data_IF_585044352455
#
_entry.id   IF_585044352455
#
_cell.length_a   1.000
_cell.length_b   1.000
_cell.length_c   1.000
_cell.angle_alpha   90.00
_cell.angle_beta   90.00
_cell.angle_gamma   90.00
#
_symmetry.space_group_name_H-M   'P 1'
#
loop_
_entity.id
_entity.type
_entity.pdbx_description
1 polymer ?
#
# COMPACT_ATOMS: atom_id res chain seq x y z
N UNK A 1 -40.67 12.91 45.53
CA UNK A 1 -40.41 14.83 46.28
C UNK A 1 -39.12 14.69 46.09
N UNK A 2 -38.69 15.61 45.30
CA UNK A 2 -37.05 15.61 44.47
C UNK A 2 -36.93 16.64 43.40
N UNK A 3 -36.88 17.86 43.55
CA UNK A 3 -37.42 18.33 42.02
C UNK A 3 -35.73 18.92 41.47
N UNK A 4 -35.15 18.59 40.40
CA UNK A 4 -34.51 18.63 39.48
C UNK A 4 -34.61 19.65 38.07
N UNK A 5 -34.65 21.24 38.63
CA UNK A 5 -34.41 22.24 37.68
C UNK A 5 -33.22 21.92 36.97
N UNK A 6 -33.42 21.80 35.69
CA UNK A 6 -32.64 22.21 34.45
C UNK A 6 -32.02 23.26 34.20
N UNK A 7 -31.32 23.45 34.17
CA UNK A 7 -30.40 24.78 33.84
C UNK A 7 -29.93 25.34 32.60
N UNK A 8 -30.84 25.85 31.50
CA UNK A 8 -30.57 26.26 30.20
C UNK A 8 -29.59 27.45 30.71
N UNK A 9 -28.37 27.03 29.96
CA UNK A 9 -27.76 28.32 30.11
C UNK A 9 -27.92 28.58 28.63
N UNK A 10 -28.22 29.95 28.12
CA UNK A 10 -28.08 30.17 26.86
C UNK A 10 -27.21 31.59 26.75
N UNK A 11 -26.06 31.21 26.48
CA UNK A 11 -24.65 32.05 26.40
C UNK A 11 -25.35 33.05 24.94
N UNK A 12 -25.64 34.57 25.04
CA UNK A 12 -25.54 35.37 23.91
C UNK A 12 -24.93 36.13 24.06
N UNK A 13 -24.04 35.70 22.76
CA UNK A 13 -23.08 36.49 22.42
C UNK A 13 -23.34 37.62 22.03
N UNK A 14 -22.62 38.80 21.70
CA UNK A 14 -22.77 40.02 21.39
C UNK A 14 -22.58 40.07 20.24
N UNK A 15 -23.47 40.82 18.98
CA UNK A 15 -23.24 40.74 17.78
C UNK A 15 -22.42 41.17 17.05
N UNK A 16 -20.98 42.30 18.30
CA UNK A 16 -19.85 42.44 17.72
C UNK A 16 -19.27 41.24 18.07
N UNK A 17 -18.79 40.50 18.42
CA UNK A 17 -17.86 39.15 18.47
C UNK A 17 -18.41 38.51 17.49
N UNK A 18 -19.29 37.78 17.12
CA UNK A 18 -20.07 37.33 16.03
C UNK A 18 -19.34 37.66 14.56
N UNK A 19 -19.60 38.96 14.66
CA UNK A 19 -18.99 39.65 13.18
C UNK A 19 -17.13 39.78 13.24
N UNK A 20 -16.53 39.75 14.30
CA UNK A 20 -15.05 39.74 14.45
C UNK A 20 -14.45 38.34 14.26
N UNK A 21 -15.57 37.35 14.32
CA UNK A 21 -14.95 36.04 14.28
C UNK A 21 -15.25 35.99 13.02
N UNK A 22 -16.59 35.69 12.38
CA UNK A 22 -16.53 36.20 10.58
C UNK A 22 -16.19 36.75 9.73
N UNK A 23 -15.34 37.72 9.99
CA UNK A 23 -13.96 38.58 9.59
C UNK A 23 -12.75 37.26 9.79
N UNK A 24 -12.61 37.25 10.88
CA UNK A 24 -11.15 36.17 11.20
C UNK A 24 -11.05 34.74 9.92
N UNK A 25 -12.43 34.24 10.21
CA UNK A 25 -12.85 32.87 9.19
C UNK A 25 -12.22 33.45 7.62
N UNK A 26 -12.81 34.91 7.75
CA UNK A 26 -13.31 34.81 5.85
C UNK A 26 -11.73 35.56 5.75
N UNK A 27 -10.54 36.03 6.07
CA UNK A 27 -9.03 36.66 6.13
C UNK A 27 -8.64 34.81 6.09
N UNK A 28 -8.94 33.58 5.90
CA UNK A 28 -8.22 32.05 5.68
C UNK A 28 -8.44 31.94 4.44
N UNK A 29 -9.65 32.39 3.62
CA UNK A 29 -9.68 31.39 2.63
C UNK A 29 -9.40 32.26 1.29
N UNK A 30 -8.52 33.28 1.16
CA UNK A 30 -7.88 33.86 -0.05
C UNK A 30 -6.52 32.78 -0.42
N UNK A 31 -6.96 32.02 -1.64
CA UNK A 31 -5.51 31.21 -2.33
C UNK A 31 -4.73 32.08 -3.22
N UNK A 32 -3.48 31.78 -2.59
CA UNK A 32 -2.84 32.80 -3.03
C UNK A 32 -2.21 31.78 -5.06
N UNK A 33 -2.90 32.41 -5.65
CA UNK A 33 -2.45 32.21 -6.94
C UNK A 33 -1.20 33.04 -7.22
N UNK A 34 0.12 32.91 -7.75
CA UNK A 34 0.86 33.03 -7.91
C UNK A 34 1.73 32.19 -9.66
N UNK A 35 0.85 33.01 -10.46
CA UNK A 35 1.74 32.98 -11.70
C UNK A 35 3.40 32.28 -11.70
N UNK A 36 3.08 31.68 -12.67
CA UNK A 36 5.19 31.81 -13.26
C UNK A 36 4.64 31.17 -14.58
N UNK A 37 4.69 32.27 -15.18
CA UNK A 37 4.90 32.37 -16.78
C UNK A 37 6.13 31.73 -16.89
N UNK A 38 5.77 31.35 -18.79
CA UNK A 38 6.77 30.56 -19.21
C UNK A 38 8.18 31.22 -19.52
N UNK A 39 8.98 30.40 -20.07
CA UNK A 39 10.00 31.14 -21.22
C UNK A 39 10.06 29.62 -21.98
N UNK A 40 9.68 30.18 -23.14
CA UNK A 40 9.61 29.22 -24.07
C UNK A 40 10.80 29.97 -25.08
N UNK A 41 12.00 29.47 -25.02
CA UNK A 41 12.66 29.87 -26.27
C UNK A 41 13.38 28.16 -26.89
N UNK A 42 13.49 28.41 -28.16
CA UNK A 42 14.50 27.51 -28.85
C UNK A 42 15.36 27.63 -29.22
N UNK A 43 16.35 26.85 -29.42
CA UNK A 43 17.58 26.58 -30.42
C UNK A 43 17.79 25.29 -31.17
N UNK A 44 17.26 25.47 -32.55
CA UNK A 44 17.57 24.59 -33.37
C UNK A 44 19.04 24.53 -33.82
N UNK A 45 20.15 23.28 -34.40
CA UNK A 45 21.19 23.21 -35.26
C UNK A 45 22.10 22.14 -34.56
N UNK A 46 22.22 21.67 -35.38
CA UNK A 46 22.53 20.43 -36.97
C UNK A 46 22.64 19.16 -37.06
N UNK A 47 22.90 18.47 -38.02
CA UNK A 47 23.03 17.46 -38.70
C UNK A 47 24.45 17.36 -38.85
N UNK A 48 24.92 15.98 -38.22
CA UNK A 48 25.94 16.08 -38.73
C UNK A 48 26.09 14.25 -39.30
N UNK A 49 25.20 13.55 -40.26
CA UNK A 49 25.53 12.20 -40.97
C UNK A 49 27.25 12.37 -41.16
N UNK A 50 27.39 10.55 -40.56
CA UNK A 50 28.46 10.12 -41.75
C UNK A 50 28.26 8.61 -41.30
N UNK A 51 28.45 7.88 -42.36
CA UNK A 51 27.96 6.34 -42.87
C UNK A 51 29.38 5.54 -42.96
N UNK A 52 29.26 4.76 -43.08
CA UNK A 52 30.21 3.74 -43.45
C UNK A 52 31.51 3.37 -43.21
N UNK A 53 31.52 1.94 -42.49
CA UNK A 53 31.82 0.94 -43.81
C UNK A 53 31.41 -0.91 -43.23
N UNK A 54 31.14 -1.74 -43.41
CA UNK A 54 31.29 -3.22 -43.25
C UNK A 54 33.15 -3.71 -43.43
N UNK A 55 33.07 -4.79 -42.94
CA UNK A 55 34.44 -5.95 -42.98
C UNK A 55 34.45 -6.65 -42.27
N UNK A 56 33.72 -7.82 -43.28
CA UNK A 56 34.55 -9.09 -43.57
C UNK A 56 35.44 -9.87 -42.42
N UNK A 57 34.76 -10.99 -42.45
CA UNK A 57 35.32 -12.35 -41.82
C UNK A 57 35.99 -12.93 -42.32
N UNK A 58 37.17 -14.02 -42.13
CA UNK A 58 37.13 -15.37 -42.73
C UNK A 58 37.24 -16.21 -41.44
N UNK A 59 36.35 -17.50 -41.75
CA UNK A 59 36.66 -18.44 -42.34
C UNK A 59 38.00 -19.17 -41.42
N UNK A 60 37.10 -20.61 -41.19
CA UNK A 60 37.77 -22.23 -40.87
C UNK A 60 39.17 -21.98 -40.48
N UNK A 61 39.63 -22.80 -39.60
CA UNK A 61 40.20 -24.28 -39.75
C UNK A 61 40.51 -24.94 -37.87
N UNK A 62 39.25 -26.31 -38.11
CA UNK A 62 39.81 -27.24 -37.04
C UNK A 62 41.29 -28.23 -37.79
N UNK A 63 42.15 -28.32 -36.76
CA UNK A 63 42.32 -29.75 -36.75
C UNK A 63 42.06 -30.72 -36.03
N UNK A 64 41.96 -31.95 -36.39
CA UNK A 64 42.28 -33.52 -36.21
C UNK A 64 43.03 -33.83 -35.08
N UNK A 65 42.03 -34.53 -34.92
CA UNK A 65 42.39 -35.72 -33.69
C UNK A 65 43.64 -36.48 -33.52
N UNK A 66 44.49 -36.58 -32.43
CA UNK A 66 44.98 -37.61 -32.34
C UNK A 66 44.60 -38.41 -31.13
N UNK A 67 44.60 -39.24 -31.05
CA UNK A 67 44.79 -40.69 -30.34
C UNK A 67 46.01 -40.71 -29.17
N UNK A 68 45.59 -40.64 -28.01
CA UNK A 68 46.50 -40.78 -26.79
C UNK A 68 46.35 -41.81 -26.05
N UNK A 69 46.94 -43.01 -26.18
CA UNK A 69 46.92 -44.42 -25.01
C UNK A 69 46.78 -44.34 -23.32
N UNK A 70 45.99 -45.14 -23.55
CA UNK A 70 45.50 -45.59 -21.90
C UNK A 70 46.69 -46.23 -20.98
N UNK A 71 47.30 -44.98 -19.98
CA UNK A 71 47.81 -46.06 -18.83
C UNK A 71 47.18 -46.39 -17.83
N UNK A 72 47.78 -47.39 -17.11
CA UNK A 72 46.65 -47.96 -16.30
C UNK A 72 46.41 -47.22 -15.22
N UNK A 73 45.00 -47.14 -14.56
CA UNK A 73 44.48 -46.37 -13.07
C UNK A 73 45.00 -47.17 -12.25
N UNK A 74 45.48 -46.63 -10.98
CA UNK A 74 46.21 -47.14 -9.73
C UNK A 74 44.51 -46.91 -9.31
N UNK A 75 44.01 -47.55 -7.92
CA UNK A 75 42.42 -47.78 -7.42
C UNK A 75 42.52 -46.75 -6.82
N UNK A 76 41.92 -45.94 -6.61
CA UNK A 76 41.12 -44.83 -6.20
C UNK A 76 40.86 -45.31 -4.32
N UNK A 77 41.52 -44.48 -3.69
CA UNK A 77 40.83 -44.46 -2.24
C UNK A 77 39.60 -44.03 -1.97
N UNK A 78 38.57 -44.45 -1.15
CA UNK A 78 37.55 -43.96 -1.14
C UNK A 78 37.33 -42.91 -0.45
N UNK A 79 37.01 -41.71 -1.50
CA UNK A 79 36.18 -40.65 -1.04
C UNK A 79 35.91 -40.95 0.24
N UNK A 80 36.54 -39.47 1.22
CA UNK A 80 35.63 -39.14 2.83
C UNK A 80 34.87 -38.35 2.37
N UNK A 81 33.25 -38.72 2.92
CA UNK A 81 31.65 -38.61 2.68
C UNK A 81 32.54 -37.00 2.84
N UNK A 82 31.48 -36.02 1.67
CA UNK A 82 31.52 -34.99 1.80
C UNK A 82 31.13 -33.65 3.03
N UNK A 83 31.57 -33.22 3.81
CA UNK A 83 31.09 -32.57 4.81
C UNK A 83 29.95 -31.88 4.72
N UNK A 84 28.88 -32.08 5.21
CA UNK A 84 27.62 -31.39 4.70
C UNK A 84 28.13 -30.26 5.37
N UNK A 85 27.83 -28.91 4.09
CA UNK A 85 27.61 -27.81 4.17
C UNK A 85 26.98 -27.03 5.07
N UNK A 86 27.13 -27.29 6.40
CA UNK A 86 26.02 -26.20 7.38
C UNK A 86 25.40 -25.32 7.14
N UNK A 87 23.99 -25.24 6.65
CA UNK A 87 23.37 -24.14 6.25
C UNK A 87 23.63 -23.30 6.17
N UNK A 88 24.50 -22.22 5.46
CA UNK A 88 24.88 -20.39 5.37
C UNK A 88 23.78 -19.66 5.56
N UNK A 89 23.16 -19.30 6.97
CA UNK A 89 22.60 -18.23 7.12
C UNK A 89 22.53 -17.00 6.20
N UNK A 90 21.56 -16.55 5.63
CA UNK A 90 21.26 -15.50 4.68
C UNK A 90 21.79 -14.58 5.06
N UNK A 91 22.85 -13.79 4.02
CA UNK A 91 23.91 -12.78 4.41
C UNK A 91 22.66 -11.29 4.72
N UNK A 92 22.77 -10.89 5.96
CA UNK A 92 21.73 -10.06 5.99
C UNK A 92 22.53 -8.52 5.46
N UNK A 93 21.94 -7.73 4.30
CA UNK A 93 21.98 -6.87 4.21
C UNK A 93 20.97 -5.95 3.80
N UNK A 94 21.10 -4.35 4.00
CA UNK A 94 20.29 -3.18 4.04
C UNK A 94 20.22 -2.43 2.40
N UNK A 95 18.72 -2.97 1.49
CA UNK A 95 18.59 -2.62 0.38
C UNK A 95 17.82 -1.27 0.35
N UNK A 96 18.99 -0.72 -0.90
CA UNK A 96 18.58 1.15 -0.97
C UNK A 96 17.40 1.24 -1.80
N UNK A 97 16.21 1.55 -1.43
CA UNK A 97 14.97 1.64 -2.18
C UNK A 97 14.66 3.56 -2.35
N UNK A 98 14.18 3.89 -2.93
CA UNK A 98 13.76 5.11 -3.17
C UNK A 98 12.40 5.47 -3.44
N UNK A 99 11.82 6.42 -2.84
CA UNK A 99 10.28 6.81 -2.91
C UNK A 99 10.05 7.62 -4.81
N UNK A 100 10.88 7.67 -5.31
CA UNK A 100 11.03 7.85 -6.66
C UNK A 100 11.23 6.78 -7.58
N UNK A 101 11.94 5.45 -7.10
CA UNK A 101 12.27 4.05 -7.94
C UNK A 101 10.54 3.57 -8.15
N UNK A 102 9.87 3.74 -7.20
CA UNK A 102 8.37 3.75 -7.40
C UNK A 102 7.59 4.72 -7.56
N UNK A 103 7.35 5.74 -8.05
CA UNK A 103 6.63 6.60 -7.61
C UNK A 103 5.56 6.56 -8.30
N UNK A 104 4.87 5.83 -8.85
CA UNK A 104 3.39 5.92 -9.80
C UNK A 104 3.24 4.55 -9.07
N UNK A 105 3.35 3.73 -7.98
CA UNK A 105 2.94 2.51 -7.21
C UNK A 105 1.86 3.07 -6.15
N UNK A 106 0.42 2.60 -6.17
CA UNK A 106 -0.48 2.33 -5.17
C UNK A 106 0.42 2.53 -4.37
N UNK A 107 -0.74 3.32 -3.00
CA UNK A 107 0.00 2.62 -1.83
C UNK A 107 -1.15 3.80 -0.75
N UNK A 108 -1.90 3.33 -0.16
CA UNK A 108 -2.61 3.13 0.66
C UNK A 108 -4.22 4.51 -0.23
N UNK A 109 -4.08 5.74 0.41
CA UNK A 109 -4.84 6.79 -0.34
C UNK A 109 -3.63 7.53 -1.29
N UNK A 110 -3.12 6.95 -1.76
CA UNK A 110 -2.09 8.17 -2.85
C UNK A 110 -0.83 7.09 -3.64
N UNK A 111 0.43 7.33 -3.56
CA UNK A 111 1.28 6.88 -4.41
C UNK A 111 2.45 6.59 -3.42
N UNK A 112 3.65 5.20 -3.50
CA UNK A 112 4.55 5.53 -2.58
C UNK A 112 5.42 6.95 -2.81
N UNK A 113 5.41 7.69 -4.07
CA UNK A 113 5.86 8.45 -4.21
C UNK A 113 5.48 9.61 -2.85
N UNK A 114 4.51 9.79 -2.53
CA UNK A 114 3.70 10.52 -1.98
C UNK A 114 3.76 10.34 -0.27
N UNK A 115 3.26 8.42 -0.08
CA UNK A 115 2.49 8.15 0.99
C UNK A 115 3.90 6.93 1.59
N UNK A 116 4.69 6.30 0.84
CA UNK A 116 5.62 5.29 0.53
C UNK A 116 6.81 5.11 1.77
N UNK A 117 7.11 6.14 2.06
CA UNK A 117 8.03 6.23 3.16
C UNK A 117 8.00 4.81 4.33
N UNK A 118 6.90 4.54 4.72
CA UNK A 118 6.85 3.61 5.71
C UNK A 118 7.11 2.21 5.11
N UNK A 119 6.40 2.04 3.82
CA UNK A 119 6.44 0.40 3.13
C UNK A 119 7.98 0.35 2.47
N UNK A 120 8.72 1.56 2.04
CA UNK A 120 10.33 1.54 1.87
C UNK A 120 10.34 1.13 3.29
N UNK A 121 11.03 1.77 4.17
CA UNK A 121 11.28 1.12 5.37
C UNK A 121 11.21 -0.05 5.77
N UNK A 122 9.48 -0.83 5.76
CA UNK A 122 9.28 -2.12 5.91
C UNK A 122 9.85 -2.95 5.06
N UNK A 123 10.38 -3.04 3.88
CA UNK A 123 10.98 -3.40 3.14
C UNK A 123 12.07 -4.01 3.01
N UNK A 124 13.35 -2.60 3.35
CA UNK A 124 14.27 -2.91 3.71
C UNK A 124 14.56 -3.51 5.12
N UNK A 125 13.52 -3.42 6.27
CA UNK A 125 13.33 -4.21 7.40
C UNK A 125 13.01 -5.24 7.21
N UNK A 126 12.49 -6.08 6.43
CA UNK A 126 11.66 -7.06 5.97
C UNK A 126 13.10 -8.23 5.44
N UNK A 127 14.12 -7.21 4.29
CA UNK A 127 14.63 -7.85 3.61
C UNK A 127 15.91 -8.25 4.87
N UNK A 128 16.50 -6.92 5.23
CA UNK A 128 17.50 -7.25 6.37
C UNK A 128 17.01 -8.67 7.68
N UNK A 129 15.92 -8.91 7.80
CA UNK A 129 15.47 -9.68 8.91
C UNK A 129 15.62 -11.23 8.16
N UNK A 130 15.11 -11.46 6.83
CA UNK A 130 14.89 -12.89 6.59
C UNK A 130 15.84 -13.57 5.70
N UNK A 131 16.95 -12.54 5.25
CA UNK A 131 17.65 -12.52 4.05
C UNK A 131 16.83 -12.65 2.56
N UNK A 132 15.43 -12.83 2.48
CA UNK A 132 14.62 -12.70 1.47
C UNK A 132 14.85 -11.53 1.18
N UNK A 133 14.84 -11.38 -0.64
CA UNK A 133 14.75 -9.31 -1.01
C UNK A 133 13.35 -8.84 -1.32
N UNK A 134 12.68 -8.49 -0.13
CA UNK A 134 11.22 -8.03 -0.47
C UNK A 134 11.50 -6.69 -1.06
N UNK A 135 10.38 -5.99 -2.11
CA UNK A 135 10.28 -4.54 -2.76
C UNK A 135 9.05 -4.06 -2.29
N UNK A 136 9.17 -2.78 -2.74
CA UNK A 136 8.76 -1.93 -2.17
C UNK A 136 7.38 -1.94 -2.62
N UNK A 137 7.11 -2.19 -3.55
CA UNK A 137 5.76 -2.66 -4.63
C UNK A 137 5.37 -3.51 -4.19
N UNK A 138 6.13 -4.80 -4.10
CA UNK A 138 5.03 -5.94 -3.88
C UNK A 138 4.65 -6.16 -2.13
N UNK A 139 5.22 -5.31 -1.27
CA UNK A 139 4.81 -4.89 0.24
C UNK A 139 3.56 -3.98 -0.22
N UNK A 140 3.64 -2.68 -1.21
CA UNK A 140 2.57 -1.91 -1.48
C UNK A 140 1.31 -3.13 -2.14
N UNK A 141 1.60 -3.53 -3.05
CA UNK A 141 0.27 -4.51 -3.45
C UNK A 141 -0.70 -5.40 -2.26
N UNK A 142 0.96 -6.27 -1.83
CA UNK A 142 0.02 -6.90 -0.51
C UNK A 142 -1.05 -6.49 0.65
N UNK A 143 -0.08 -5.11 0.48
CA UNK A 143 -0.58 -4.65 2.15
C UNK A 143 -1.21 -3.44 2.35
N UNK A 144 -0.99 -2.62 1.19
CA UNK A 144 -1.03 -1.16 0.82
C UNK A 144 -2.77 -1.26 0.89
N UNK A 145 -3.44 -1.57 0.98
CA UNK A 145 -5.35 -1.71 1.21
C UNK A 145 -5.63 -2.16 2.83
N UNK A 146 -4.85 -3.11 3.26
CA UNK A 146 -5.05 -3.10 4.98
C UNK A 146 -5.17 -2.42 5.80
N UNK A 147 -5.11 -0.90 6.15
CA UNK A 147 -5.20 -0.26 7.13
C UNK A 147 -5.19 1.10 6.57
N UNK A 148 -5.66 1.90 7.19
CA UNK A 148 -6.25 3.40 6.87
C UNK A 148 -5.00 4.29 6.64
N UNK A 149 -4.21 3.57 7.95
CA UNK A 149 -2.85 4.66 8.10
C UNK A 149 -2.00 3.79 7.72
N UNK A 150 -0.22 4.42 7.70
CA UNK A 150 1.00 4.07 7.77
C UNK A 150 1.31 3.40 9.20
N UNK A 151 1.09 4.17 9.94
CA UNK A 151 1.41 3.23 11.19
C UNK A 151 0.78 2.26 11.58
N UNK A 152 -0.91 1.77 11.13
CA UNK A 152 -1.30 0.81 11.01
C UNK A 152 -0.48 -0.37 10.03
N UNK A 153 -0.28 0.56 9.13
CA UNK A 153 0.47 -0.73 7.83
C UNK A 153 1.97 -1.28 8.46
N UNK A 154 2.38 -0.44 9.05
CA UNK A 154 3.66 -1.13 9.74
C UNK A 154 3.32 -1.94 10.80
N UNK A 155 2.49 -2.12 11.27
CA UNK A 155 2.04 -3.47 12.40
C UNK A 155 1.19 -4.08 11.58
N UNK A 156 0.23 -4.20 10.44
CA UNK A 156 0.08 -5.06 9.87
C UNK A 156 0.74 -6.36 9.03
N UNK A 157 1.85 -4.83 8.34
CA UNK A 157 3.64 -5.35 7.60
C UNK A 157 3.80 -6.88 8.56
N UNK A 158 4.27 -5.98 9.79
CA UNK A 158 5.36 -6.78 10.91
C UNK A 158 4.26 -8.31 11.13
N UNK A 159 3.54 -7.98 11.53
CA UNK A 159 2.22 -9.39 11.56
C UNK A 159 2.42 -10.33 10.27
N UNK A 160 2.29 -9.65 9.10
CA UNK A 160 1.80 -10.66 8.36
C UNK A 160 3.56 -11.54 8.17
N UNK A 161 4.25 -10.65 7.92
CA UNK A 161 5.59 -10.95 7.72
C UNK A 161 6.06 -11.75 8.67
N UNK A 162 5.55 -12.02 10.09
CA UNK A 162 5.80 -12.69 10.85
C UNK A 162 7.10 -12.11 11.71
N UNK A 163 7.68 -10.71 11.44
CA UNK A 163 8.48 -9.91 11.82
C UNK A 163 8.76 -9.57 13.58
N UNK A 164 9.75 -10.24 14.71
CA UNK A 164 9.69 -9.79 15.43
C UNK A 164 9.89 -8.30 15.93
N UNK A 165 8.35 -7.70 16.03
CA UNK A 165 8.35 -6.60 16.60
C UNK A 165 8.06 -6.31 17.94
N UNK A 166 8.39 -5.08 18.54
CA UNK A 166 7.48 -4.16 19.83
C UNK A 166 7.44 -2.65 19.33
N UNK A 167 6.80 -2.16 20.09
CA UNK A 167 6.34 -0.79 19.91
C UNK A 167 7.43 -0.07 21.13
N UNK A 168 7.86 1.11 20.94
CA UNK A 168 8.33 2.06 21.90
C UNK A 168 8.25 2.91 22.27
N UNK A 169 7.75 2.87 24.07
CA UNK A 169 7.24 3.97 24.58
C UNK A 169 7.27 5.26 24.79
N UNK A 170 8.88 5.38 24.70
CA UNK A 170 9.82 6.73 24.48
C UNK A 170 10.82 6.47 23.57
N UNK A 171 11.55 7.77 23.27
CA UNK A 171 13.01 7.84 22.70
C UNK A 171 13.71 7.28 23.67
N UNK A 172 13.81 6.69 24.82
CA UNK A 172 14.90 6.13 25.51
C UNK A 172 14.88 4.65 25.03
N UNK A 173 13.71 4.10 25.30
CA UNK A 173 13.30 2.60 24.58
C UNK A 173 14.13 2.31 22.99
N UNK A 174 14.02 3.48 22.18
CA UNK A 174 15.01 3.88 20.76
C UNK A 174 16.55 3.54 20.95
N UNK A 175 16.77 4.38 21.78
CA UNK A 175 18.47 4.43 22.26
C UNK A 175 18.85 3.26 22.81
N UNK A 176 18.02 2.29 23.34
CA UNK A 176 18.42 1.11 24.31
C UNK A 176 18.33 0.15 23.19
N UNK A 177 17.15 0.21 22.10
CA UNK A 177 17.42 -0.55 21.16
C UNK A 177 18.45 -0.42 19.97
N UNK A 178 18.82 0.74 19.96
CA UNK A 178 20.10 0.49 18.79
C UNK A 178 21.08 0.34 20.13
N UNK A 179 21.47 -0.09 21.10
CA UNK A 179 22.93 0.06 21.78
C UNK A 179 22.84 -1.72 22.06
N UNK A 180 21.40 -2.13 21.68
CA UNK A 180 21.17 -3.94 22.01
C UNK A 180 21.28 -4.38 20.36
N UNK A 181 22.02 -3.24 19.41
CA UNK A 181 21.90 -3.79 18.05
C UNK A 181 20.75 -4.40 17.03
N UNK A 182 19.60 -3.70 17.62
CA UNK A 182 18.10 -3.92 17.18
C UNK A 182 18.13 -2.69 16.11
N UNK A 183 17.09 -2.65 15.09
CA UNK A 183 16.64 -1.39 13.91
C UNK A 183 15.73 -1.29 14.12
N UNK A 184 15.16 0.02 13.95
CA UNK A 184 14.07 0.98 14.59
C UNK A 184 13.84 1.47 13.56
N UNK A 185 12.02 1.22 12.86
CA UNK A 185 11.72 2.37 11.93
C UNK A 185 10.65 3.26 12.66
N UNK A 186 11.38 4.53 12.54
CA UNK A 186 10.98 5.45 13.90
C UNK A 186 10.03 6.71 12.94
N UNK A 187 8.68 7.30 13.34
CA UNK A 187 8.26 8.26 12.67
C UNK A 187 8.62 9.57 13.48
N UNK A 188 9.00 10.44 12.42
CA UNK A 188 8.90 11.80 12.46
C UNK A 188 7.81 12.82 12.38
N UNK A 189 7.78 13.47 13.48
CA UNK A 189 6.74 14.88 12.93
C UNK A 189 7.15 16.33 12.52
N UNK A 190 6.15 17.49 12.59
CA UNK A 190 7.22 18.56 11.66
C UNK A 190 8.09 19.34 12.04
N UNK A 191 8.56 19.17 13.36
CA UNK A 191 9.70 19.35 14.06
C UNK A 191 10.87 18.89 13.25
N UNK A 192 10.71 17.82 13.03
CA UNK A 192 11.98 17.10 12.76
C UNK A 192 12.96 17.78 11.44
N UNK A 193 14.09 17.15 11.32
CA UNK A 193 14.91 17.99 10.00
C UNK A 193 14.93 17.09 8.75
N UNK A 194 13.87 15.90 9.04
CA UNK A 194 13.54 15.37 7.84
C UNK A 194 11.84 15.68 7.20
N UNK A 195 10.99 16.33 7.94
CA UNK A 195 10.16 16.24 7.32
C UNK A 195 9.14 17.42 7.56
N UNK A 196 8.40 18.44 7.36
CA UNK A 196 7.32 18.99 7.62
C UNK A 196 6.27 18.75 8.06
N UNK A 197 5.92 17.52 7.99
CA UNK A 197 4.35 16.84 8.25
C UNK A 197 4.97 15.63 9.26
N UNK A 198 4.74 14.38 8.83
CA UNK A 198 4.93 13.12 9.18
C UNK A 198 6.14 12.38 8.19
N UNK A 199 6.87 11.48 8.46
CA UNK A 199 7.46 11.11 7.73
C UNK A 199 8.62 9.44 8.34
N UNK A 200 7.97 8.37 8.00
CA UNK A 200 9.10 7.23 8.14
C UNK A 200 10.80 7.41 8.02
N UNK A 201 11.47 7.24 8.66
CA UNK A 201 12.96 6.91 8.47
C UNK A 201 13.51 5.63 9.19
N UNK A 202 14.51 4.39 9.07
CA UNK A 202 15.08 3.63 9.68
C UNK A 202 16.31 3.72 10.08
N UNK A 203 16.47 3.41 11.20
CA UNK A 203 17.61 3.68 12.44
C UNK A 203 18.23 2.11 12.45
N UNK A 204 19.55 2.34 11.48
CA UNK A 204 20.16 1.09 11.20
C UNK A 204 21.02 0.75 12.38
N UNK A 205 21.68 1.31 13.25
CA UNK A 205 22.41 0.71 14.39
C UNK A 205 23.28 2.44 14.77
N UNK A 206 24.72 2.11 16.06
CA UNK A 206 25.64 3.04 15.42
C UNK A 206 26.72 3.07 15.06
N UNK A 207 27.08 3.93 13.91
CA UNK A 207 28.64 3.72 13.45
C UNK A 207 29.46 3.81 14.37
N UNK A 208 30.73 3.49 13.68
CA UNK A 208 32.02 3.84 15.31
C UNK A 208 31.97 4.82 15.49
N UNK A 209 31.95 5.97 15.52
CA UNK A 209 31.98 7.53 16.15
C UNK A 209 30.59 7.74 16.66
N UNK A 210 29.52 6.52 17.17
CA UNK A 210 28.62 6.46 18.04
C UNK A 210 27.76 7.22 17.56
N UNK A 211 27.48 7.39 16.21
CA UNK A 211 26.64 8.57 15.37
C UNK A 211 25.70 7.18 14.77
N UNK A 212 23.78 7.85 14.58
CA UNK A 212 23.05 6.84 14.26
C UNK A 212 23.33 6.58 12.85
N UNK A 213 23.45 5.53 12.08
CA UNK A 213 22.90 5.36 10.70
C UNK A 213 21.82 5.45 10.49
N UNK A 214 21.20 6.39 9.59
CA UNK A 214 19.79 6.25 8.81
C UNK A 214 19.55 5.52 7.25
N UNK A 215 18.59 5.37 6.87
CA UNK A 215 18.16 4.99 6.04
C UNK A 215 16.89 6.04 6.27
N UNK A 216 16.69 6.39 4.65
CA UNK A 216 15.44 7.77 4.17
C UNK A 216 15.44 7.00 2.86
N UNK A 217 13.96 6.63 2.77
CA UNK A 217 13.70 6.50 1.30
C UNK A 217 13.40 8.16 0.39
N UNK A 218 13.17 9.23 0.67
CA UNK A 218 13.39 10.31 0.46
C UNK A 218 14.74 10.92 0.12
N UNK A 219 14.52 10.69 -1.73
CA UNK A 219 15.86 11.41 -2.17
C UNK A 219 15.77 12.98 -2.46
N UNK A 220 15.24 13.86 -2.03
CA UNK A 220 14.98 14.83 -1.48
C UNK A 220 16.23 14.73 -0.39
N UNK A 221 15.58 14.45 0.71
CA UNK A 221 16.15 14.70 1.80
C UNK A 221 17.69 14.24 2.18
N UNK A 222 17.88 13.02 1.07
CA UNK A 222 19.74 12.67 0.99
C UNK A 222 20.43 13.86 0.19
N UNK A 223 19.58 14.23 -1.01
CA UNK A 223 20.70 15.27 -1.56
C UNK A 223 20.81 16.49 -1.31
N UNK A 224 19.47 17.01 0.06
CA UNK A 224 19.79 18.24 0.69
C UNK A 224 21.13 18.18 1.28
N UNK A 225 21.39 20.04 0.95
CA UNK A 225 22.44 20.43 1.51
C UNK A 225 22.60 20.13 2.89
N UNK A 226 21.50 20.40 3.67
CA UNK A 226 21.36 20.31 5.03
C UNK A 226 21.91 19.24 5.92
N UNK A 227 21.25 17.68 4.88
CA UNK A 227 21.21 16.66 5.14
C UNK A 227 22.39 15.39 5.02
N UNK A 228 22.64 15.77 3.40
CA UNK A 228 23.98 14.84 3.10
C UNK A 228 24.99 14.58 3.51
N UNK A 229 25.72 15.41 4.36
CA UNK A 229 27.11 14.81 5.07
C UNK A 229 26.56 14.02 6.07
N UNK A 230 25.13 14.12 6.89
CA UNK A 230 25.16 13.46 8.18
C UNK A 230 24.66 11.83 7.62
N UNK A 231 24.00 11.52 5.97
CA UNK A 231 23.87 10.35 5.47
C UNK A 231 25.16 9.68 5.62
N UNK A 232 26.11 10.06 5.26
CA UNK A 232 27.66 10.09 5.14
C UNK A 232 28.03 9.60 6.54
N UNK A 233 27.97 10.67 7.59
CA UNK A 233 28.50 10.54 8.89
C UNK A 233 28.09 10.18 9.81
N UNK A 234 26.28 9.39 9.74
CA UNK A 234 25.85 9.65 11.13
C UNK A 234 24.92 10.81 11.29
N UNK A 235 24.18 10.56 12.27
CA UNK A 235 23.03 11.73 12.72
C UNK A 235 23.59 11.40 14.57
N UNK A 236 23.67 13.16 14.90
CA UNK A 236 23.25 12.78 16.75
C UNK A 236 22.20 11.99 17.06
N UNK A 237 22.54 11.73 18.23
CA UNK A 237 21.09 11.18 19.05
C UNK A 237 20.17 12.21 19.31
N UNK A 238 20.38 13.42 19.73
CA UNK A 238 19.80 14.12 20.02
C UNK A 238 18.72 14.77 18.66
N UNK A 239 19.71 14.87 17.42
CA UNK A 239 18.96 15.54 16.19
C UNK A 239 17.46 14.54 16.01
N UNK A 240 17.72 12.81 15.96
CA UNK A 240 17.24 12.10 15.75
C UNK A 240 16.07 11.93 16.58
N UNK A 241 16.15 12.33 18.12
CA UNK A 241 14.93 12.67 19.08
C UNK A 241 14.10 14.07 18.98
N UNK A 242 14.62 14.99 18.02
CA UNK A 242 14.09 16.10 17.89
C UNK A 242 13.18 15.59 16.70
N UNK A 243 11.98 15.92 16.97
CA UNK A 243 10.31 15.54 16.18
C UNK A 243 10.31 13.99 16.18
N UNK A 244 10.68 13.07 17.37
CA UNK A 244 10.15 11.97 17.36
C UNK A 244 8.62 11.80 17.96
N UNK A 245 7.80 10.92 17.05
CA UNK A 245 6.30 10.61 17.29
C UNK A 245 5.97 9.39 17.31
N UNK A 246 6.88 8.64 17.60
CA UNK A 246 6.61 7.12 17.26
C UNK A 246 7.83 6.02 17.00
N UNK A 247 8.12 5.24 17.07
CA UNK A 247 8.81 3.58 16.66
C UNK A 247 8.43 2.46 16.93
N UNK A 248 8.74 1.60 16.03
CA UNK A 248 8.83 0.38 15.88
C UNK A 248 10.45 -0.26 15.99
N UNK A 249 10.37 -1.02 17.02
CA UNK A 249 11.09 -1.71 17.12
C UNK A 249 11.75 -3.14 17.03
N UNK A 250 13.01 -3.89 15.86
CA UNK A 250 12.66 -4.82 15.31
C UNK A 250 14.14 -5.17 15.68
N UNK A 251 14.06 -6.46 16.21
CA UNK A 251 14.72 -7.30 16.92
C UNK A 251 15.55 -8.58 16.07
N UNK A 252 16.54 -8.35 15.49
CA UNK A 252 17.07 -9.55 14.93
C UNK A 252 17.92 -10.91 15.63
N UNK A 253 18.28 -10.76 17.25
CA UNK A 253 18.35 -11.69 17.75
C UNK A 253 16.85 -12.66 17.55
N UNK A 254 15.66 -12.34 17.44
CA UNK A 254 14.16 -13.10 17.80
C UNK A 254 14.10 -13.60 16.48
N UNK A 255 14.63 -13.73 15.33
CA UNK A 255 14.55 -14.37 13.94
C UNK A 255 14.43 -15.80 14.14
N UNK A 256 13.61 -16.34 13.50
CA UNK A 256 14.40 -18.06 13.19
C UNK A 256 15.61 -18.02 12.34
N UNK A 257 16.30 -18.74 12.41
CA UNK A 257 17.22 -19.40 11.57
C UNK A 257 16.98 -19.81 9.93
N UNK A 258 15.53 -20.13 10.26
CA UNK A 258 14.45 -20.37 8.82
C UNK A 258 13.16 -19.53 8.70
N UNK A 259 13.41 -18.16 8.38
CA UNK A 259 12.44 -17.25 8.18
C UNK A 259 11.83 -17.11 7.47
N UNK A 260 10.39 -16.93 7.87
CA UNK A 260 8.80 -17.25 7.15
C UNK A 260 9.42 -16.31 6.33
N UNK A 261 9.13 -16.82 4.94
CA UNK A 261 8.77 -15.89 3.71
C UNK A 261 7.47 -15.80 3.16
N UNK A 262 6.93 -14.50 3.36
CA UNK A 262 5.32 -14.55 2.89
C UNK A 262 5.45 -14.22 1.25
N UNK A 263 4.24 -15.15 0.41
CA UNK A 263 4.26 -15.37 -0.77
C UNK A 263 2.51 -14.70 -0.62
N UNK A 264 2.07 -14.01 -1.71
CA UNK A 264 0.88 -14.26 -1.74
C UNK A 264 0.20 -15.12 -1.94
N UNK A 265 -1.58 -15.57 -1.26
CA UNK A 265 -2.28 -16.10 -1.60
C UNK A 265 -2.28 -15.98 -3.13
N UNK A 266 -2.73 -17.17 -3.66
CA UNK A 266 -2.94 -18.00 -4.96
C UNK A 266 -4.52 -17.61 -4.88
N UNK A 267 -4.96 -16.89 -5.60
CA UNK A 267 -6.50 -16.25 -5.78
C UNK A 267 -6.78 -17.84 -6.68
N UNK A 268 -8.31 -18.21 -5.66
CA UNK A 268 -8.54 -19.20 -6.36
C UNK A 268 -9.25 -19.22 -7.98
N UNK A 269 -9.19 -19.70 -8.80
CA UNK A 269 -9.92 -19.55 -10.30
C UNK A 269 -11.06 -19.95 -10.04
N UNK A 270 -12.23 -18.79 -10.51
CA UNK A 270 -13.32 -19.04 -10.40
C UNK A 270 -13.82 -18.68 -12.23
N UNK A 271 -14.94 -19.43 -12.28
CA UNK A 271 -15.73 -19.00 -13.80
C UNK A 271 -16.04 -17.63 -13.92
N UNK A 272 -15.48 -16.55 -15.07
CA UNK A 272 -15.34 -15.13 -14.54
C UNK A 272 -16.80 -14.78 -14.80
N UNK A 273 -17.81 -14.23 -14.29
CA UNK A 273 -18.95 -14.27 -14.05
C UNK A 273 -19.64 -12.32 -14.81
N UNK A 274 -18.32 -11.70 -15.60
CA UNK A 274 -18.01 -10.50 -15.81
C UNK A 274 -17.58 -10.78 -17.41
N UNK A 275 -17.56 -11.93 -17.90
CA UNK A 275 -16.89 -12.11 -18.98
C UNK A 275 -17.40 -10.79 -19.98
N UNK A 276 -15.73 -10.11 -20.41
CA UNK A 276 -16.25 -9.40 -21.64
C UNK A 276 -16.51 -7.48 -21.12
N UNK A 277 -16.52 -7.50 -19.60
CA UNK A 277 -17.13 -6.22 -19.21
C UNK A 277 -15.22 -6.02 -18.78
N UNK A 278 -15.41 -4.31 -19.26
CA UNK A 278 -14.15 -3.59 -19.23
C UNK A 278 -14.75 -2.15 -19.00
N UNK A 279 -14.21 -1.99 -17.31
CA UNK A 279 -14.14 -0.43 -16.94
C UNK A 279 -13.35 0.52 -17.36
N UNK A 280 -13.93 1.46 -17.63
CA UNK A 280 -12.95 2.07 -18.16
C UNK A 280 -12.21 2.89 -17.09
N UNK A 281 -10.77 4.05 -16.70
CA UNK A 281 -10.04 4.70 -15.44
C UNK A 281 -10.93 5.27 -14.49
N UNK A 282 -12.11 5.81 -15.40
CA UNK A 282 -12.53 6.70 -14.67
C UNK A 282 -14.27 6.36 -14.25
N UNK A 283 -14.64 4.99 -14.58
CA UNK A 283 -15.83 4.11 -14.09
C UNK A 283 -15.09 3.23 -13.43
N UNK A 284 -14.48 3.23 -12.91
CA UNK A 284 -13.61 2.25 -11.73
C UNK A 284 -13.15 3.02 -10.58
N UNK A 285 -12.54 4.27 -11.43
CA UNK A 285 -12.46 5.69 -9.84
C UNK A 285 -13.79 5.98 -9.29
N UNK A 286 -14.52 6.00 -9.99
CA UNK A 286 -16.23 6.49 -9.82
C UNK A 286 -16.87 5.19 -9.10
N UNK A 287 -16.32 4.03 -9.58
CA UNK A 287 -17.07 2.70 -8.39
C UNK A 287 -16.53 2.95 -7.15
N UNK A 288 -14.87 3.08 -6.99
CA UNK A 288 -14.49 3.40 -5.97
C UNK A 288 -14.58 4.17 -5.25
N UNK A 289 -15.00 5.34 -5.44
CA UNK A 289 -15.67 6.46 -4.80
C UNK A 289 -16.91 6.31 -3.82
N UNK A 290 -17.97 5.13 -5.03
CA UNK A 290 -18.93 4.76 -4.16
C UNK A 290 -18.77 4.20 -3.06
N UNK A 291 -17.81 3.20 -3.27
CA UNK A 291 -17.59 1.98 -2.24
C UNK A 291 -16.91 2.47 -1.05
N UNK A 292 -16.42 3.39 -0.69
CA UNK A 292 -15.38 4.56 -0.02
C UNK A 292 -16.67 4.59 0.77
N UNK A 293 -17.66 5.53 0.03
CA UNK A 293 -18.47 5.95 0.71
C UNK A 293 -19.78 5.13 1.50
N UNK A 294 -19.94 4.16 0.83
CA UNK A 294 -20.78 3.32 1.37
C UNK A 294 -20.29 2.26 2.44
N UNK A 295 -19.39 1.83 2.11
CA UNK A 295 -18.70 0.73 2.95
C UNK A 295 -16.99 0.98 3.17
N UNK A 296 -16.75 2.20 3.32
CA UNK A 296 -15.51 2.55 3.59
C UNK A 296 -14.92 1.42 5.16
N UNK A 297 -15.77 1.23 5.93
CA UNK A 297 -15.37 0.85 7.49
C UNK A 297 -15.99 -0.37 7.81
N UNK A 298 -16.19 -1.14 6.64
CA UNK A 298 -16.84 -2.62 6.28
C UNK A 298 -15.82 -3.54 5.80
N UNK A 299 -15.34 -5.12 6.56
CA UNK A 299 -14.64 -5.86 6.04
C UNK A 299 -14.31 -5.80 4.41
N UNK A 300 -13.23 -6.27 4.00
CA UNK A 300 -12.84 -6.34 2.75
C UNK A 300 -14.27 -7.67 1.64
N UNK A 301 -14.23 -8.28 2.45
CA UNK A 301 -16.07 -8.79 1.83
C UNK A 301 -16.83 -8.08 2.08
N UNK A 302 -17.19 -7.02 2.67
CA UNK A 302 -18.14 -6.17 2.76
C UNK A 302 -17.87 -5.16 1.51
N UNK A 303 -17.16 -5.00 1.35
CA UNK A 303 -16.66 -3.72 0.03
C UNK A 303 -17.04 -4.24 -1.13
N UNK A 304 -16.24 -5.73 -1.40
CA UNK A 304 -16.69 -6.82 -2.31
C UNK A 304 -17.88 -6.90 -2.85
N UNK A 305 -18.43 -6.59 -1.82
CA UNK A 305 -19.81 -7.25 -1.89
C UNK A 305 -20.99 -6.03 -2.25
N UNK A 306 -20.46 -4.44 -2.19
CA UNK A 306 -20.70 -3.65 -2.91
C UNK A 306 -20.67 -3.30 -3.78
N UNK A 307 -19.50 -3.60 -4.46
CA UNK A 307 -19.00 -3.74 -5.92
C UNK A 307 -19.54 -4.40 -6.52
N UNK A 308 -19.67 -5.88 -6.51
CA UNK A 308 -20.49 -7.11 -6.60
C UNK A 308 -22.04 -6.66 -7.48
N UNK A 309 -22.87 -6.46 -6.20
CA UNK A 309 -23.95 -5.70 -6.47
C UNK A 309 -24.15 -4.15 -7.70
N UNK A 310 -23.28 -3.87 -7.61
CA UNK A 310 -22.84 -2.38 -9.12
C UNK A 310 -22.79 -3.12 -9.68
N UNK A 311 -22.41 -4.31 -10.24
CA UNK A 311 -21.33 -4.63 -11.70
C UNK A 311 -23.16 -5.96 -11.73
N UNK A 312 -23.42 -6.63 -10.57
CA UNK A 312 -24.63 -7.30 -11.40
C UNK A 312 -25.87 -6.77 -11.96
N UNK A 313 -25.89 -5.27 -11.29
CA UNK A 313 -26.72 -3.94 -11.49
C UNK A 313 -26.45 -3.83 -13.37
N UNK A 314 -25.16 -3.58 -13.28
CA UNK A 314 -24.53 -3.42 -14.45
C UNK A 314 -25.06 -4.23 -15.92
N UNK A 315 -24.70 -5.62 -15.73
CA UNK A 315 -24.91 -7.06 -16.42
C UNK A 315 -25.70 -7.38 -16.59
N UNK A 316 -27.21 -7.04 -15.72
CA UNK A 316 -28.57 -7.31 -15.80
C UNK A 316 -29.26 -6.04 -16.70
N UNK A 317 -28.66 -5.05 -17.10
CA UNK A 317 -29.29 -3.90 -18.15
C UNK A 317 -30.78 -3.25 -17.60
N UNK A 318 -31.37 -3.75 -16.12
CA UNK A 318 -32.10 -3.19 -15.29
C UNK A 318 -32.26 -1.95 -15.13
N UNK A 319 -30.92 -1.57 -15.20
CA UNK A 319 -30.32 -0.46 -13.90
C UNK A 319 -29.52 0.18 -14.39
N UNK A 320 -29.17 0.95 -15.80
CA UNK A 320 -28.42 1.36 -17.16
C UNK A 320 -27.71 1.08 -17.56
N UNK A 321 -26.66 1.26 -18.57
CA UNK A 321 -25.85 1.06 -19.52
C UNK A 321 -24.15 0.83 -19.21
N UNK A 322 -23.80 1.68 -18.17
CA UNK A 322 -23.05 2.24 -17.80
C UNK A 322 -22.89 2.64 -16.26
N UNK A 323 -21.70 2.16 -15.60
CA UNK A 323 -21.76 2.58 -14.07
C UNK A 323 -22.12 4.37 -13.77
N UNK A 324 -21.34 4.99 -14.93
CA UNK A 324 -21.54 6.12 -14.81
C UNK A 324 -23.11 6.75 -15.12
N UNK A 325 -23.81 5.69 -15.47
CA UNK A 325 -25.06 6.74 -16.05
C UNK A 325 -26.16 5.64 -14.35
N UNK A 326 -25.43 4.77 -13.80
CA UNK A 326 -26.26 4.22 -12.84
C UNK A 326 -25.95 5.26 -11.56
N UNK A 327 -24.41 5.44 -11.35
CA UNK A 327 -23.68 6.37 -9.97
C UNK A 327 -24.78 7.75 -10.04
N UNK A 328 -24.74 8.42 -11.44
CA UNK A 328 -25.65 9.69 -11.41
C UNK A 328 -26.88 9.34 -11.47
N UNK A 329 -27.84 8.77 -11.56
CA UNK A 329 -28.79 8.53 -11.03
C UNK A 329 -29.16 8.43 -9.25
N UNK A 330 -29.08 9.90 -9.01
CA UNK A 330 -30.13 10.11 -7.35
C UNK A 330 -30.78 9.33 -6.74
N UNK A 331 -31.50 8.46 -7.38
CA UNK A 331 -32.55 7.30 -6.93
C UNK A 331 -31.76 6.05 -6.47
N UNK A 332 -30.75 5.90 -7.05
CA UNK A 332 -29.88 4.59 -6.96
C UNK A 332 -28.97 4.32 -6.06
N UNK A 333 -28.61 5.32 -5.22
CA UNK A 333 -27.20 5.82 -4.05
C UNK A 333 -27.55 6.91 -3.58
N UNK A 334 -26.74 6.64 -2.41
CA UNK A 334 -26.36 8.16 -1.63
C UNK A 334 -26.48 9.18 -2.52
N UNK A 335 -26.26 10.37 -1.85
CA UNK A 335 -26.34 11.91 -2.60
C UNK A 335 -24.84 12.00 -3.34
N UNK A 336 -25.17 12.10 -4.72
CA UNK A 336 -24.34 11.75 -5.65
C UNK A 336 -22.70 12.93 -5.29
N UNK A 337 -23.28 14.00 -4.38
CA UNK A 337 -22.28 15.19 -4.02
C UNK A 337 -20.93 14.29 -3.30
N UNK A 338 -21.36 13.31 -1.88
CA UNK A 338 -20.56 12.83 -1.12
C UNK A 338 -19.41 11.62 -1.89
N UNK A 339 -20.44 11.12 -3.22
CA UNK A 339 -19.49 10.36 -3.97
C UNK A 339 -18.57 11.03 -4.59
N UNK A 340 -18.89 12.22 -5.68
CA UNK A 340 -18.00 12.75 -6.21
C UNK A 340 -16.49 13.65 -5.59
N UNK A 341 -16.87 13.87 -4.31
CA UNK A 341 -16.11 14.52 -3.70
C UNK A 341 -14.96 13.50 -2.77
N UNK A 342 -15.43 12.17 -2.62
CA UNK A 342 -14.83 10.94 -2.19
C UNK A 342 -13.32 10.61 -2.64
N UNK A 343 -12.46 10.25 -1.71
CA UNK A 343 -10.90 9.79 -1.81
C UNK A 343 -11.29 8.76 -1.30
N UNK A 344 -10.85 7.93 -2.34
CA UNK A 344 -10.86 6.43 -2.01
C UNK A 344 -9.62 6.00 -1.76
N UNK A 345 -9.20 4.71 -1.30
CA UNK A 345 -8.22 4.52 -0.77
C UNK A 345 -7.50 3.01 -1.70
N UNK A 346 -6.50 2.66 -1.78
CA UNK A 346 -5.89 0.95 -2.72
C UNK A 346 -7.20 0.08 -2.21
N UNK A 347 -8.05 -0.08 -1.00
CA UNK A 347 -9.31 -0.74 -0.49
C UNK A 347 -10.28 -1.03 -1.35
N UNK A 348 -10.07 0.10 -1.66
CA UNK A 348 -11.49 -0.11 -2.43
C UNK A 348 -11.10 -0.41 -4.42
N UNK A 349 -10.21 -0.33 -4.60
CA UNK A 349 -9.84 -0.35 -6.30
C UNK A 349 -10.07 -2.27 -6.15
N UNK A 350 -9.33 -2.72 -4.63
CA UNK A 350 -8.80 -4.21 -4.49
C UNK A 350 -10.16 -4.92 -4.14
N UNK A 351 -11.15 -4.05 -3.58
CA UNK A 351 -12.58 -4.56 -3.52
C UNK A 351 -13.18 -4.75 -5.39
N UNK A 352 -12.76 -3.81 -6.20
CA UNK A 352 -13.44 -3.81 -7.33
C UNK A 352 -12.65 -5.12 -8.15
N UNK A 353 -11.28 -5.08 -7.92
CA UNK A 353 -10.46 -6.40 -8.77
C UNK A 353 -10.77 -8.01 -7.89
N UNK A 354 -11.56 -7.91 -6.60
CA UNK A 354 -12.37 -9.07 -6.25
C UNK A 354 -13.53 -9.25 -6.48
N UNK A 355 -14.07 -8.35 -7.05
CA UNK A 355 -15.58 -8.19 -7.23
C UNK A 355 -15.42 -8.66 -9.26
N UNK A 356 -14.52 -8.18 -9.88
CA UNK A 356 -14.22 -8.24 -11.02
C UNK A 356 -13.94 -9.78 -11.41
N UNK A 357 -12.85 -10.70 -10.59
CA UNK A 357 -12.22 -11.71 -11.04
C UNK A 357 -12.37 -13.05 -10.11
N UNK A 358 -13.36 -12.19 -9.06
CA UNK A 358 -13.52 -13.69 -7.57
C UNK A 358 -12.84 -14.02 -6.72
N UNK A 359 -13.04 -14.24 -5.61
CA UNK A 359 -14.16 -15.55 -5.69
C UNK A 359 -15.27 -14.71 -5.16
N UNK A 360 -16.36 -14.99 -6.03
CA UNK A 360 -17.58 -13.90 -5.68
C UNK A 360 -18.48 -14.29 -4.50
N UNK A 361 -18.95 -13.29 -3.77
CA UNK A 361 -19.16 -13.11 -2.51
C UNK A 361 -21.01 -13.45 -2.92
N UNK A 362 -21.62 -12.67 -3.86
CA UNK A 362 -22.76 -12.66 -3.99
C UNK A 362 -23.23 -13.38 -4.97
N UNK A 363 -24.57 -13.97 -5.02
CA UNK A 363 -25.04 -14.84 -6.34
C UNK A 363 -25.33 -13.41 -7.29
N UNK A 364 -25.55 -13.67 -8.63
CA UNK A 364 -25.59 -12.37 -9.41
C UNK A 364 -26.98 -11.77 -9.48
N UNK A 365 -27.28 -12.47 -9.20
CA UNK A 365 -29.27 -11.80 -8.94
C UNK A 365 -29.51 -11.41 -8.20
N UNK A 366 -27.99 -10.97 -7.35
CA UNK A 366 -28.79 -9.77 -6.21
C UNK A 366 -28.02 -8.39 -6.42
N UNK A 367 -28.58 -8.04 -6.44
CA UNK A 367 -28.74 -6.28 -6.94
C UNK A 367 -29.46 -5.52 -5.93
N UNK A 368 -29.68 -5.54 -5.07
CA UNK A 368 -30.02 -4.79 -3.65
C UNK A 368 -29.05 -4.77 -2.16
N UNK A 369 -29.02 -3.27 -1.79
CA UNK A 369 -28.43 -3.36 -0.47
C UNK A 369 -28.73 -2.51 -0.18
N UNK A 370 -28.76 -2.71 1.53
CA UNK A 370 -29.08 -1.56 2.17
C UNK A 370 -28.73 -1.63 4.00
N UNK A 371 -28.73 -0.57 4.75
CA UNK A 371 -28.95 -0.78 6.12
C UNK A 371 -29.91 -1.23 7.04
N UNK A 372 -31.04 -1.50 5.88
CA UNK A 372 -32.08 -1.84 6.22
C UNK A 372 -32.99 -2.23 5.12
N UNK A 373 -33.75 -3.98 5.51
CA UNK A 373 -34.28 -4.70 3.72
C UNK A 373 -34.90 -3.50 2.80
N UNK A 374 -34.60 -4.14 2.04
CA UNK A 374 -34.87 -3.04 0.67
C UNK A 374 -36.00 -3.42 -0.03
N UNK A 375 -35.84 -5.01 -0.45
CA UNK A 375 -36.70 -5.91 -0.87
C UNK A 375 -37.71 -6.64 -0.48
N UNK A 376 -38.37 -7.49 -0.85
CA UNK A 376 -39.00 -8.81 0.17
C UNK A 376 -38.34 -10.05 0.39
N UNK A 377 -37.70 -9.65 -0.98
CA UNK A 377 -36.03 -11.39 -0.92
C UNK A 377 -34.73 -11.09 -0.63
N UNK A 378 -34.73 -11.34 1.01
CA UNK A 378 -33.90 -11.03 1.53
C UNK A 378 -32.55 -11.76 1.07
N UNK A 379 -31.34 -11.82 0.76
CA UNK A 379 -30.20 -12.94 0.22
C UNK A 379 -29.45 -13.39 1.49
N UNK A 380 -29.25 -12.27 2.22
CA UNK A 380 -28.59 -12.72 3.68
C UNK A 380 -27.33 -10.72 3.90
N UNK A 381 -26.83 -11.12 5.17
CA UNK A 381 -26.16 -9.77 5.58
C UNK A 381 -24.92 -10.20 6.08
N UNK A 382 -23.96 -8.98 5.64
CA UNK A 382 -22.72 -9.18 5.60
C UNK A 382 -22.24 -7.76 6.57
N UNK A 383 -21.49 -7.59 7.49
CA UNK A 383 -21.32 -6.26 8.09
C UNK A 383 -22.70 -5.48 8.34
N UNK A 384 -22.20 -4.24 7.98
CA UNK A 384 -23.61 -3.35 8.01
C UNK A 384 -24.72 -3.55 6.88
N UNK A 385 -24.77 -4.30 6.04
CA UNK A 385 -25.83 -4.36 5.22
C UNK A 385 -26.20 -5.64 4.64
N UNK A 386 -27.61 -5.30 4.16
CA UNK A 386 -28.68 -6.47 3.56
C UNK A 386 -28.84 -6.62 2.39
N UNK A 387 -28.46 -7.50 2.28
CA UNK A 387 -28.13 -8.14 0.22
C UNK A 387 -29.78 -8.40 -0.02
N UNK A 388 -30.10 -8.03 -0.95
CA UNK A 388 -31.33 -8.29 -1.32
C UNK A 388 -31.46 -8.95 -2.62
N UNK A 389 -31.87 -9.54 -2.86
CA UNK A 389 -33.06 -10.21 -4.90
C UNK A 389 -33.47 -9.17 -5.10
N UNK A 390 -33.96 -9.04 -6.83
CA UNK A 390 -35.28 -8.05 -6.96
C UNK A 390 -36.62 -8.69 -6.15
N UNK A 391 -37.25 -7.47 -6.33
CA UNK A 391 -38.72 -8.02 -6.10
C UNK A 391 -39.44 -9.20 -6.69
N UNK A 392 -39.89 -9.82 -5.94
CA UNK A 392 -40.31 -10.88 -6.08
C UNK A 392 -39.60 -11.87 -6.81
N UNK A 393 -38.51 -12.38 -6.74
CA UNK A 393 -37.43 -12.59 -6.69
C UNK A 393 -37.87 -14.58 -6.57
N UNK A 394 -38.29 -15.63 -7.45
CA UNK A 394 -38.40 -16.31 -7.08
C UNK A 394 -37.48 -17.90 -7.28
N UNK A 395 -36.55 -17.87 -6.32
CA UNK A 395 -35.54 -18.68 -6.57
C UNK A 395 -35.65 -20.17 -6.81
N UNK A 396 -36.05 -20.37 -7.88
CA UNK A 396 -35.92 -21.84 -8.41
C UNK A 396 -35.30 -23.09 -8.17
N UNK A 397 -34.27 -22.80 -7.65
CA UNK A 397 -33.26 -23.83 -7.18
C UNK A 397 -33.83 -24.63 -5.50
N UNK A 398 -34.39 -23.69 -4.70
CA UNK A 398 -35.28 -24.00 -3.56
C UNK A 398 -36.47 -25.36 -3.64
N UNK A 399 -37.00 -25.13 -5.05
CA UNK A 399 -38.11 -26.19 -5.11
C UNK A 399 -37.94 -27.76 -5.28
N UNK A 400 -35.91 -28.04 -5.28
CA UNK A 400 -36.15 -29.00 -5.49
C UNK A 400 -35.24 -29.79 -4.15
N UNK A 401 -35.53 -29.17 -3.04
CA UNK A 401 -34.66 -29.88 -1.95
C UNK A 401 -36.07 -30.31 -0.65
N UNK A 402 -37.43 -29.96 -0.65
CA UNK A 402 -38.20 -30.16 0.00
C UNK A 402 -39.34 -31.46 -0.97
N UNK A 403 -38.52 -31.76 -1.82
CA UNK A 403 -39.48 -33.01 -2.49
C UNK A 403 -38.61 -34.59 -2.49
N UNK A 404 -38.34 -34.84 -1.27
CA UNK A 404 -37.96 -36.07 -1.02
C UNK A 404 -37.74 -36.13 0.39
#
# INVERSE_FOLDING_TARGET
MGIFSQLNFRIRMPRALALLLALLLALQLTPFFAAAEANHDAEQTAETEQSVEAETAPDETFPETEAAEEAPTEPEEPAEPDAEEEPQQPERFFPDYTLDDYADVMYGTGTIKNNGCSVCCMAVVATYLTGHQYYPDELAKWFGGKAENNTDRVRYMAQALQLPMTEAENYDYVKQALREGKIVIQLMNSRSLFTNSQHFILLKGFNENGKIEVYDPSTYNRQSWRLNDRFENGFGTDEICWGYDGAFIFDPSQMSDDPFVYEEPVRPYVEPRYDGLKLTDDETKLLAKLIYVEARGESEEGQQAIAEVVLNRLVSGDFGSSITNMINDESQFVPHKLILTADPSQAQYEAIDRALYGPYVLPKEVTFYGRVRTTDSVWGTIGGHIFCYPWHYKDTHQEVTQAN
#
